data_IF_685592545291
#
_entry.id   IF_685592545291
#
_cell.length_a   1.000
_cell.length_b   1.000
_cell.length_c   1.000
_cell.angle_alpha   90.00
_cell.angle_beta   90.00
_cell.angle_gamma   90.00
#
_symmetry.space_group_name_H-M   'P 1'
#
loop_
_entity.id
_entity.type
_entity.pdbx_description
1 polymer ?
#
# COMPACT_ATOMS: atom_id res chain seq x y z
N UNK A 1 32.72 51.44 40.30
CA UNK A 1 31.32 50.09 40.30
C UNK A 1 31.51 49.90 38.85
N UNK A 2 31.94 49.02 38.45
CA UNK A 2 31.80 47.53 37.92
C UNK A 2 30.20 47.41 36.81
N UNK A 3 30.72 46.73 35.42
CA UNK A 3 30.71 45.67 34.81
C UNK A 3 29.51 45.92 34.22
N UNK A 4 29.21 44.84 32.94
CA UNK A 4 29.93 43.97 31.86
C UNK A 4 29.12 44.56 31.10
N UNK A 5 29.49 44.04 29.35
CA UNK A 5 28.80 43.55 28.65
C UNK A 5 27.50 42.30 28.81
N UNK A 6 26.72 42.62 28.07
CA UNK A 6 25.46 41.21 27.79
C UNK A 6 25.08 41.76 26.20
N UNK A 7 25.96 41.04 25.21
CA UNK A 7 25.33 40.61 24.03
C UNK A 7 24.62 39.31 24.50
N UNK A 8 23.19 39.26 24.24
CA UNK A 8 22.57 37.91 24.33
C UNK A 8 20.81 37.82 24.38
N UNK A 9 20.00 37.89 23.89
CA UNK A 9 19.36 36.23 23.73
C UNK A 9 18.03 36.43 22.14
N UNK A 10 18.92 36.76 20.82
CA UNK A 10 17.77 36.74 20.07
C UNK A 10 17.89 34.68 19.37
N UNK A 11 17.07 34.34 20.73
CA UNK A 11 16.64 32.82 20.60
C UNK A 11 16.13 32.63 19.38
N UNK A 12 15.94 32.42 18.16
CA UNK A 12 16.31 31.10 17.45
C UNK A 12 15.05 30.44 17.65
N UNK A 13 13.71 30.61 17.29
CA UNK A 13 12.60 29.59 16.93
C UNK A 13 12.79 29.28 15.64
N UNK A 14 13.27 28.47 15.72
CA UNK A 14 13.24 27.67 14.34
C UNK A 14 12.58 26.60 14.50
N UNK A 15 11.37 27.09 13.83
CA UNK A 15 10.21 26.00 13.78
C UNK A 15 11.01 24.69 12.98
N UNK A 16 11.66 23.76 13.72
CA UNK A 16 10.97 22.37 12.67
C UNK A 16 9.97 22.21 12.14
N UNK A 17 9.15 22.82 10.97
CA UNK A 17 8.21 22.43 9.94
C UNK A 17 8.87 20.80 9.92
N UNK A 18 8.09 20.18 10.54
CA UNK A 18 8.39 18.57 10.11
C UNK A 18 7.82 19.00 8.71
N UNK A 19 8.52 18.40 7.75
CA UNK A 19 8.03 18.49 6.12
C UNK A 19 7.48 17.11 6.36
N UNK A 20 6.25 17.49 6.18
CA UNK A 20 4.64 16.44 6.31
C UNK A 20 5.65 15.54 4.23
N UNK A 21 5.78 14.42 4.63
CA UNK A 21 6.42 13.66 3.60
C UNK A 21 4.74 13.55 2.31
N UNK A 22 5.23 13.92 1.21
CA UNK A 22 3.94 14.33 0.32
C UNK A 22 2.92 13.06 0.67
N UNK A 23 2.09 12.62 0.58
CA UNK A 23 1.39 11.09 0.21
C UNK A 23 1.15 11.27 -0.63
N UNK A 24 1.75 9.96 -1.29
CA UNK A 24 1.13 9.71 -2.72
C UNK A 24 -0.30 9.80 -2.73
N UNK A 25 -0.99 11.00 -3.97
CA UNK A 25 -1.48 11.16 -4.54
C UNK A 25 -2.41 9.56 -4.59
N UNK A 26 -3.97 9.78 -4.20
CA UNK A 26 -4.93 8.80 -4.02
C UNK A 26 -4.64 7.90 -5.74
N UNK A 27 -4.73 6.93 -6.14
CA UNK A 27 -4.41 6.36 -7.33
C UNK A 27 -6.57 6.75 -7.77
N UNK A 28 -6.33 7.32 -8.82
CA UNK A 28 -7.70 7.79 -9.51
C UNK A 28 -7.45 7.79 -10.97
N UNK A 29 -7.51 6.90 -11.27
CA UNK A 29 -6.89 7.02 -12.67
C UNK A 29 -8.27 7.29 -13.97
N UNK A 30 -7.99 8.37 -15.22
CA UNK A 30 -8.92 8.96 -16.00
C UNK A 30 -10.19 7.70 -16.58
N UNK A 31 -10.64 8.42 -17.02
CA UNK A 31 -12.06 7.43 -17.17
C UNK A 31 -11.65 6.83 -18.56
N UNK A 32 -10.86 6.88 -19.63
CA UNK A 32 -10.33 6.55 -20.41
C UNK A 32 -9.42 5.45 -20.03
N UNK A 33 -8.92 5.56 -19.17
CA UNK A 33 -7.23 4.65 -18.43
C UNK A 33 -8.44 3.96 -17.74
N UNK A 34 -9.56 4.16 -17.12
CA UNK A 34 -10.20 3.09 -16.10
C UNK A 34 -11.32 2.17 -17.74
N UNK A 35 -11.91 2.64 -19.12
CA UNK A 35 -12.24 1.48 -20.16
C UNK A 35 -10.43 0.59 -20.62
N UNK A 36 -9.51 1.57 -20.88
CA UNK A 36 -8.49 0.33 -21.20
C UNK A 36 -8.37 -1.05 -19.93
N UNK A 37 -8.36 -0.47 -18.62
CA UNK A 37 -7.96 -1.61 -17.95
C UNK A 37 -8.78 -2.51 -17.76
N UNK A 38 -10.34 -2.35 -18.03
CA UNK A 38 -11.49 -2.89 -17.99
C UNK A 38 -11.50 -3.86 -19.42
N UNK A 39 -10.94 -3.57 -20.51
CA UNK A 39 -10.95 -4.26 -22.25
C UNK A 39 -10.18 -5.05 -21.19
N UNK A 40 -8.65 -4.96 -20.73
CA UNK A 40 -6.91 -5.66 -20.38
C UNK A 40 -7.65 -7.03 -19.55
N UNK A 41 -8.64 -6.25 -18.41
CA UNK A 41 -9.11 -7.56 -17.42
C UNK A 41 -9.88 -8.91 -18.28
N UNK A 42 -10.57 -7.81 -19.30
CA UNK A 42 -11.65 -8.63 -19.47
C UNK A 42 -10.57 -9.70 -20.72
N UNK A 43 -9.86 -9.38 -21.46
CA UNK A 43 -9.19 -10.23 -22.60
C UNK A 43 -8.40 -11.36 -21.72
N UNK A 44 -7.58 -10.59 -20.08
CA UNK A 44 -6.99 -12.00 -19.14
C UNK A 44 -8.18 -12.66 -18.91
N UNK A 45 -9.51 -12.26 -18.34
CA UNK A 45 -10.39 -13.50 -17.61
C UNK A 45 -10.40 -14.58 -19.13
N UNK A 46 -11.21 -13.63 -20.29
CA UNK A 46 -11.19 -14.62 -21.52
C UNK A 46 -10.72 -15.51 -21.55
N UNK A 47 -9.10 -15.20 -21.45
CA UNK A 47 -8.13 -16.47 -21.33
C UNK A 47 -7.89 -17.43 -20.53
N UNK A 48 -7.90 -17.31 -19.27
CA UNK A 48 -8.02 -18.10 -17.92
C UNK A 48 -8.90 -18.94 -18.45
N UNK A 49 -10.69 -18.28 -18.42
CA UNK A 49 -12.03 -19.24 -18.69
C UNK A 49 -11.76 -20.24 -20.14
N UNK A 50 -11.42 -20.09 -21.13
CA UNK A 50 -10.90 -20.90 -22.11
C UNK A 50 -9.67 -21.97 -21.89
N UNK A 51 -8.50 -21.57 -20.81
CA UNK A 51 -7.77 -22.89 -20.34
C UNK A 51 -8.33 -23.31 -19.31
N UNK A 52 -9.32 -22.86 -18.21
CA UNK A 52 -9.71 -23.77 -17.43
C UNK A 52 -10.80 -24.81 -18.06
N UNK A 53 -11.59 -24.41 -19.01
CA UNK A 53 -13.07 -25.01 -19.47
C UNK A 53 -12.59 -25.96 -20.86
N UNK A 54 -11.47 -26.04 -21.38
CA UNK A 54 -10.24 -26.99 -21.55
C UNK A 54 -9.61 -28.47 -20.81
N UNK A 55 -9.20 -27.72 -19.83
CA UNK A 55 -8.37 -28.48 -18.76
C UNK A 55 -9.85 -29.16 -17.90
N UNK A 56 -10.94 -28.72 -17.84
CA UNK A 56 -12.26 -29.36 -17.17
C UNK A 56 -11.97 -28.69 -15.51
N UNK A 57 -11.00 -27.67 -15.35
CA UNK A 57 -10.91 -27.46 -14.21
C UNK A 57 -11.60 -25.99 -13.88
N UNK A 58 -12.26 -26.45 -12.41
CA UNK A 58 -12.97 -25.06 -11.78
C UNK A 58 -11.53 -23.94 -11.03
N UNK A 59 -12.53 -22.70 -10.79
CA UNK A 59 -11.81 -21.64 -9.59
C UNK A 59 -11.03 -21.78 -8.81
N UNK A 60 -9.99 -21.73 -8.59
CA UNK A 60 -9.98 -21.95 -6.85
C UNK A 60 -10.81 -20.94 -5.92
N UNK A 61 -10.91 -21.97 -4.73
CA UNK A 61 -11.91 -21.33 -4.15
C UNK A 61 -11.76 -19.94 -3.54
N UNK A 62 -12.26 -19.30 -3.30
CA UNK A 62 -12.57 -17.28 -3.04
C UNK A 62 -11.49 -17.35 -1.48
N UNK A 63 -10.53 -16.77 -1.07
CA UNK A 63 -9.34 -16.75 -0.42
C UNK A 63 -10.34 -16.16 0.97
N UNK A 64 -10.23 -16.59 1.95
CA UNK A 64 -10.50 -16.17 3.26
C UNK A 64 -9.89 -14.86 3.85
N UNK A 65 -10.65 -13.66 4.44
CA UNK A 65 -9.63 -12.53 4.69
C UNK A 65 -9.00 -12.57 5.44
N UNK A 66 -8.61 -13.32 6.80
CA UNK A 66 -7.17 -13.81 7.13
C UNK A 66 -5.93 -14.10 6.46
N UNK A 67 -6.28 -15.04 4.92
CA UNK A 67 -4.83 -15.35 4.23
C UNK A 67 -5.02 -14.57 3.33
N UNK A 68 -6.62 -13.90 2.70
CA UNK A 68 -5.73 -12.63 2.03
C UNK A 68 -5.04 -11.45 2.55
N UNK A 69 -5.42 -10.98 4.08
CA UNK A 69 -4.42 -10.08 5.00
C UNK A 69 -3.13 -10.48 4.67
N UNK A 70 -3.06 -12.03 5.11
CA UNK A 70 -1.26 -12.19 5.48
C UNK A 70 -0.88 -12.18 4.14
N UNK A 71 -1.49 -12.45 2.86
CA UNK A 71 -0.81 -12.55 1.24
C UNK A 71 -0.40 -11.22 1.16
N UNK A 72 -0.89 -10.15 1.22
CA UNK A 72 -1.10 -9.15 1.06
C UNK A 72 0.33 -8.19 1.76
N UNK A 73 0.42 -8.29 2.92
CA UNK A 73 1.26 -7.88 3.72
C UNK A 73 2.92 -8.25 3.49
N UNK A 74 2.58 -9.53 3.07
CA UNK A 74 4.18 -10.24 2.85
C UNK A 74 4.42 -9.74 1.37
N UNK A 75 3.62 -9.56 0.47
CA UNK A 75 3.94 -9.50 -0.94
C UNK A 75 4.09 -8.06 -1.07
N UNK A 76 3.23 -6.91 -0.39
CA UNK A 76 3.62 -5.75 -0.49
C UNK A 76 4.75 -4.91 0.46
N UNK A 77 4.47 -5.46 1.73
CA UNK A 77 5.64 -4.70 2.85
C UNK A 77 6.58 -6.00 3.18
N UNK A 78 6.60 -7.08 2.85
CA UNK A 78 7.93 -7.94 2.80
C UNK A 78 7.32 -8.99 4.57
N UNK A 79 5.96 -8.24 5.44
CA UNK A 79 6.17 -8.54 6.57
C UNK A 79 5.14 -9.54 7.23
N UNK A 80 4.77 -10.06 8.40
CA UNK A 80 3.81 -10.34 8.85
C UNK A 80 2.93 -9.82 9.25
N UNK A 81 1.51 -9.52 9.16
CA UNK A 81 0.75 -8.69 9.96
C UNK A 81 0.49 -8.74 11.22
N UNK A 82 0.34 -7.89 12.02
CA UNK A 82 0.13 -8.45 13.78
C UNK A 82 -1.55 -8.56 13.77
N UNK A 83 -1.59 -9.16 14.91
CA UNK A 83 -2.64 -10.48 15.24
C UNK A 83 -4.00 -8.63 15.30
N UNK A 84 -3.82 -7.63 15.82
CA UNK A 84 -4.81 -6.21 15.55
C UNK A 84 -4.90 -6.13 14.25
N UNK A 85 -3.45 -6.11 13.27
CA UNK A 85 -4.13 -5.21 12.28
C UNK A 85 -5.46 -6.76 11.20
N UNK A 86 -5.10 -7.59 11.32
CA UNK A 86 -5.77 -9.13 11.03
C UNK A 86 -7.54 -8.81 11.23
N UNK A 87 -7.29 -8.46 12.65
CA UNK A 87 -8.73 -8.62 13.33
C UNK A 87 -9.30 -7.39 13.05
N UNK A 88 -8.57 -6.17 13.21
CA UNK A 88 -9.57 -4.89 12.08
C UNK A 88 -9.81 -5.47 11.08
N UNK A 89 -9.03 -6.03 10.17
CA UNK A 89 -9.33 -6.05 8.42
C UNK A 89 -10.57 -6.83 8.60
N UNK A 90 -10.52 -8.24 9.31
CA UNK A 90 -11.30 -9.29 9.40
C UNK A 90 -12.92 -8.97 9.51
N UNK A 91 -12.93 -7.75 10.61
CA UNK A 91 -14.05 -7.16 11.00
C UNK A 91 -14.71 -5.87 10.29
N UNK A 92 -13.78 -5.24 9.83
CA UNK A 92 -14.49 -4.24 8.47
C UNK A 92 -15.00 -5.04 7.92
N UNK A 93 -16.36 -3.81 7.82
CA UNK A 93 -17.57 -4.21 7.11
C UNK A 93 -17.81 -3.06 5.35
N UNK A 94 -16.82 -2.40 5.55
CA UNK A 94 -16.58 -2.06 3.87
C UNK A 94 -16.75 -3.17 2.82
N UNK A 95 -17.62 -2.69 2.24
CA UNK A 95 -17.54 -3.19 0.71
C UNK A 95 -16.04 -3.47 -0.07
N UNK A 96 -15.38 -2.38 0.09
CA UNK A 96 -14.02 -2.32 -0.83
C UNK A 96 -12.91 -2.08 0.28
N UNK A 97 -13.15 -2.88 1.43
CA UNK A 97 -11.77 -3.00 2.75
C UNK A 97 -10.83 -3.60 2.14
N UNK A 98 -10.98 -4.84 1.34
CA UNK A 98 -9.42 -5.42 0.84
C UNK A 98 -9.02 -4.37 -0.41
N UNK A 99 -9.67 -3.35 -1.02
CA UNK A 99 -9.07 -1.88 -1.57
C UNK A 99 -8.66 -1.16 -0.70
N UNK A 100 -9.11 -0.82 0.02
CA UNK A 100 -8.44 0.37 0.89
C UNK A 100 -7.23 0.15 2.22
N UNK A 101 -7.20 -1.53 2.40
CA UNK A 101 -6.17 -2.65 3.08
C UNK A 101 -4.99 -1.90 1.96
N UNK A 102 -4.95 -2.87 0.83
CA UNK A 102 -4.31 -2.40 -0.25
C UNK A 102 -3.26 -0.87 -0.70
N UNK A 103 -4.12 0.03 -0.63
CA UNK A 103 -3.90 1.63 -0.97
C UNK A 103 -2.96 1.76 0.95
N UNK A 104 -3.83 1.44 1.62
CA UNK A 104 -3.13 1.78 2.69
C UNK A 104 -1.27 1.18 2.82
N UNK A 105 -0.78 -0.24 2.36
CA UNK A 105 0.11 -0.59 2.24
C UNK A 105 1.14 0.11 0.84
N UNK A 106 0.48 -0.03 0.06
CA UNK A 106 1.05 0.73 -1.05
C UNK A 106 2.09 2.11 -0.83
N UNK A 107 0.92 2.83 -0.03
CA UNK A 107 1.17 4.52 1.16
C UNK A 107 2.26 4.38 1.85
N UNK A 108 2.67 2.98 2.60
CA UNK A 108 3.33 2.83 3.49
C UNK A 108 4.89 2.63 3.52
N UNK A 109 5.57 3.37 4.13
CA UNK A 109 7.07 3.14 4.46
C UNK A 109 7.72 1.37 4.27
N UNK A 110 6.74 0.62 4.59
CA UNK A 110 6.96 -0.63 4.28
C UNK A 110 7.19 -1.54 2.91
N UNK A 111 6.35 -0.70 1.91
CA UNK A 111 6.08 -0.83 0.80
C UNK A 111 7.26 0.03 -0.49
N UNK A 112 7.96 0.76 0.13
CA UNK A 112 8.82 1.63 -0.40
C UNK A 112 10.16 0.61 0.25
N UNK A 113 10.51 -0.05 1.35
CA UNK A 113 11.69 -0.22 1.40
C UNK A 113 11.65 -1.63 0.79
N UNK A 114 10.64 -2.91 1.24
CA UNK A 114 10.52 -3.91 0.50
C UNK A 114 11.15 -3.74 -1.29
N UNK A 115 10.12 -2.77 -1.83
CA UNK A 115 9.90 -3.03 -3.06
C UNK A 115 11.46 -2.44 -3.82
N UNK A 116 12.20 -1.13 -2.61
CA UNK A 116 13.48 -1.08 -2.77
C UNK A 116 14.49 -2.08 -2.85
N UNK A 117 14.33 -2.81 -1.94
CA UNK A 117 15.25 -4.16 -1.48
C UNK A 117 15.26 -4.77 -2.28
N UNK A 118 13.56 -5.10 -2.76
CA UNK A 118 13.66 -6.34 -3.90
C UNK A 118 14.34 -5.97 -5.24
N UNK A 119 14.21 -4.82 -6.07
CA UNK A 119 15.17 -4.56 -6.63
C UNK A 119 16.55 -4.15 -6.62
N UNK A 120 16.92 -3.92 -5.70
CA UNK A 120 18.63 -3.62 -5.53
C UNK A 120 19.02 -5.16 -5.52
N UNK A 121 18.67 -6.32 -5.40
CA UNK A 121 18.80 -7.59 -4.70
C UNK A 121 18.67 -7.96 -6.42
N UNK A 122 18.13 -7.65 -7.33
CA UNK A 122 18.17 -7.99 -8.45
C UNK A 122 19.17 -7.06 -9.54
N UNK A 123 19.96 -6.36 -9.09
CA UNK A 123 21.24 -5.73 -10.42
C UNK A 123 22.86 -5.55 -9.48
#
# INVERSE_FOLDING_TARGET
MHRTSLIGFLLFWVSFASAQRAQPAPFNPSKEKVGIMRSSVKAINDRIDRVLAREKLPYNPTLNDFLFARRVYVDLTGTIPTYEQLVHFANDKRPSKRTYLINKLLASEGYVSHTFNYFADLL
#
